data_IF_000555854223
#
_entry.id   IF_000555854223
#
_cell.length_a   1.000
_cell.length_b   1.000
_cell.length_c   1.000
_cell.angle_alpha   90.00
_cell.angle_beta   90.00
_cell.angle_gamma   90.00
#
_symmetry.space_group_name_H-M   'P 1'
#
loop_
_entity.id
_entity.type
_entity.pdbx_description
1 polymer ?
#
# COMPACT_ATOMS: atom_id res chain seq x y z
N UNK A 1 -61.44 34.27 11.62
CA UNK A 1 -62.56 33.64 12.18
C UNK A 1 -62.23 32.33 11.41
N UNK A 2 -62.89 30.92 12.02
CA UNK A 2 -63.08 29.52 11.39
C UNK A 2 -61.97 28.71 11.69
N UNK A 3 -61.44 28.03 11.40
CA UNK A 3 -61.77 26.92 13.10
C UNK A 3 -61.63 25.29 12.32
N UNK A 4 -60.51 24.73 13.52
CA UNK A 4 -60.54 23.41 13.97
C UNK A 4 -60.94 21.96 13.27
N UNK A 5 -59.92 21.37 13.21
CA UNK A 5 -60.14 20.12 13.51
C UNK A 5 -58.85 19.05 13.81
N UNK A 6 -58.70 17.92 14.27
CA UNK A 6 -57.63 17.25 14.80
C UNK A 6 -57.63 15.25 14.93
N UNK A 7 -56.23 14.59 14.83
CA UNK A 7 -56.63 13.64 15.53
C UNK A 7 -57.73 12.75 16.19
N UNK A 8 -57.77 11.45 15.91
CA UNK A 8 -56.80 10.16 16.65
C UNK A 8 -56.69 9.42 15.61
N UNK A 9 -55.24 8.37 15.45
CA UNK A 9 -54.75 7.71 16.41
C UNK A 9 -55.72 6.70 16.95
N UNK A 10 -54.26 5.36 17.41
CA UNK A 10 -54.44 3.53 18.17
C UNK A 10 -55.57 2.75 17.00
N UNK A 11 -54.65 1.29 17.27
CA UNK A 11 -53.30 0.40 17.35
C UNK A 11 -53.88 -0.41 17.52
N UNK A 12 -52.87 -1.94 17.68
CA UNK A 12 -53.24 -3.50 18.11
C UNK A 12 -53.13 -4.01 17.20
N UNK A 13 -52.99 -5.28 17.57
CA UNK A 13 -52.10 -6.59 18.47
C UNK A 13 -51.64 -7.51 17.39
N UNK A 14 -51.07 -8.22 18.11
CA UNK A 14 -50.49 -8.39 19.46
C UNK A 14 -50.64 -10.00 19.85
N UNK A 15 -49.84 -11.22 19.94
CA UNK A 15 -49.85 -12.37 20.79
C UNK A 15 -48.85 -12.97 20.08
N UNK A 16 -47.52 -14.19 20.63
CA UNK A 16 -47.84 -14.56 21.72
C UNK A 16 -47.36 -16.10 21.39
N UNK A 17 -46.33 -16.62 21.75
CA UNK A 17 -46.31 -17.76 23.17
C UNK A 17 -44.24 -17.72 23.04
N UNK A 18 -44.17 -18.14 24.08
CA UNK A 18 -43.41 -18.42 25.34
C UNK A 18 -43.23 -20.19 25.51
N UNK A 19 -42.16 -20.80 25.09
CA UNK A 19 -41.64 -21.59 25.66
C UNK A 19 -39.85 -22.12 25.36
N UNK A 20 -39.28 -22.45 26.30
CA UNK A 20 -39.09 -22.67 27.90
C UNK A 20 -37.50 -23.16 28.08
N UNK A 21 -37.59 -23.02 29.62
CA UNK A 21 -36.43 -23.16 30.53
C UNK A 21 -35.66 -24.45 30.15
N UNK A 22 -34.35 -24.03 30.70
CA UNK A 22 -33.35 -24.85 31.04
C UNK A 22 -32.56 -25.91 29.97
N UNK A 23 -31.24 -26.45 30.11
CA UNK A 23 -30.77 -26.63 30.93
C UNK A 23 -28.70 -26.45 30.84
N UNK A 24 -28.00 -26.94 31.84
CA UNK A 24 -26.43 -26.41 31.92
C UNK A 24 -25.98 -27.41 32.56
N UNK A 25 -24.37 -27.65 32.21
CA UNK A 25 -24.12 -29.17 31.21
C UNK A 25 -24.35 -30.40 32.86
N UNK A 26 -23.69 -31.64 32.47
CA UNK A 26 -22.70 -32.47 33.10
C UNK A 26 -21.16 -32.62 32.13
N UNK A 27 -20.17 -32.87 32.95
CA UNK A 27 -18.97 -33.11 32.86
C UNK A 27 -18.81 -34.96 32.06
N UNK A 28 -17.33 -34.71 32.08
CA UNK A 28 -17.16 -36.38 31.65
C UNK A 28 -17.00 -37.35 32.37
N UNK A 29 -17.10 -39.04 32.47
CA UNK A 29 -16.55 -39.94 32.88
C UNK A 29 -15.61 -40.00 32.55
N UNK A 30 -14.69 -40.37 33.47
CA UNK A 30 -13.28 -41.97 33.24
C UNK A 30 -13.23 -42.95 33.56
N UNK A 31 -12.83 -43.92 33.09
CA UNK A 31 -12.01 -44.79 33.27
C UNK A 31 -11.18 -45.61 32.27
N UNK A 32 -9.84 -46.22 32.28
CA UNK A 32 -8.78 -46.55 33.55
C UNK A 32 -9.27 -47.63 33.86
N UNK A 33 -8.23 -48.80 33.59
CA UNK A 33 -7.94 -50.17 33.89
C UNK A 33 -7.23 -50.91 32.88
N UNK A 34 -6.17 -51.15 32.75
CA UNK A 34 -4.74 -51.71 33.35
C UNK A 34 -5.35 -53.49 33.07
N UNK A 35 -4.33 -54.66 33.57
CA UNK A 35 -2.87 -54.56 33.08
C UNK A 35 -2.44 -55.42 32.28
N UNK A 36 -0.92 -56.29 32.28
CA UNK A 36 0.08 -55.94 32.42
C UNK A 36 1.08 -56.81 31.28
N UNK A 37 2.34 -56.91 32.07
CA UNK A 37 3.55 -57.64 31.64
C UNK A 37 4.03 -57.95 29.97
N UNK A 38 4.77 -58.23 29.58
CA UNK A 38 6.54 -58.23 30.09
C UNK A 38 7.71 -57.56 29.68
N UNK A 39 8.44 -57.49 30.20
CA UNK A 39 10.32 -56.96 30.26
C UNK A 39 10.97 -57.40 28.93
N UNK A 40 12.16 -57.25 28.59
CA UNK A 40 12.75 -56.10 28.71
C UNK A 40 14.22 -56.06 27.74
N UNK A 41 14.59 -54.69 27.37
CA UNK A 41 16.25 -54.59 27.43
C UNK A 41 16.79 -53.16 27.38
N UNK A 42 17.99 -52.55 27.76
CA UNK A 42 18.32 -51.41 28.02
C UNK A 42 19.06 -50.94 26.50
N UNK A 43 19.35 -49.42 26.75
CA UNK A 43 20.07 -48.78 26.54
C UNK A 43 20.50 -47.68 27.18
N UNK A 44 21.53 -47.00 27.55
CA UNK A 44 21.64 -45.82 28.53
C UNK A 44 22.32 -44.47 27.93
N UNK A 45 22.14 -43.33 28.75
CA UNK A 45 22.73 -42.65 29.14
C UNK A 45 22.25 -40.88 29.32
N UNK A 46 22.86 -40.19 30.43
CA UNK A 46 22.75 -39.17 31.25
C UNK A 46 22.96 -38.19 30.30
N UNK A 47 21.69 -37.15 30.33
CA UNK A 47 22.01 -36.03 29.75
C UNK A 47 21.65 -34.61 30.08
N UNK A 48 21.66 -34.37 31.39
CA UNK A 48 21.59 -32.75 31.78
C UNK A 48 21.96 -31.71 31.42
N UNK A 49 21.28 -31.14 30.16
CA UNK A 49 22.07 -29.94 29.52
C UNK A 49 21.58 -28.88 30.58
N UNK A 50 22.20 -28.28 31.31
CA UNK A 50 22.56 -27.26 32.54
C UNK A 50 22.11 -26.39 31.40
N UNK A 51 21.30 -25.28 31.54
CA UNK A 51 20.84 -23.96 30.86
C UNK A 51 21.74 -22.79 31.73
N UNK A 52 22.53 -22.72 30.87
CA UNK A 52 24.17 -21.54 31.30
C UNK A 52 23.41 -20.56 30.92
N UNK A 53 23.45 -19.72 31.78
CA UNK A 53 22.57 -18.14 31.54
C UNK A 53 23.93 -17.42 31.00
N UNK A 54 24.65 -17.95 30.27
CA UNK A 54 25.85 -17.08 29.52
C UNK A 54 24.79 -15.57 28.96
N UNK A 55 25.20 -14.57 30.02
CA UNK A 55 24.73 -12.86 29.33
C UNK A 55 25.73 -13.14 28.50
N UNK A 56 25.84 -13.22 26.90
CA UNK A 56 26.08 -12.43 25.44
C UNK A 56 25.34 -10.93 25.79
N UNK A 57 26.06 -9.83 26.02
CA UNK A 57 25.93 -8.49 25.70
C UNK A 57 26.15 -8.68 23.99
N UNK A 58 25.05 -9.90 23.55
CA UNK A 58 24.91 -10.09 21.92
C UNK A 58 24.42 -8.24 21.65
N UNK A 59 25.37 -7.87 20.88
CA UNK A 59 25.28 -6.21 20.33
C UNK A 59 24.21 -6.03 19.31
N UNK A 60 23.05 -5.45 19.31
CA UNK A 60 21.40 -5.44 18.99
C UNK A 60 21.74 -5.41 17.38
N UNK A 61 22.76 -4.88 17.24
CA UNK A 61 22.96 -4.66 15.44
C UNK A 61 23.49 -6.01 15.02
N UNK A 62 24.41 -6.90 15.32
CA UNK A 62 24.78 -8.44 15.43
C UNK A 62 23.49 -9.06 15.40
N UNK A 63 22.81 -9.14 16.43
CA UNK A 63 21.49 -10.21 16.02
C UNK A 63 20.50 -9.48 15.25
N UNK A 64 20.20 -8.08 15.20
CA UNK A 64 19.69 -8.19 13.55
C UNK A 64 20.19 -8.79 12.51
N UNK A 65 21.55 -8.46 12.13
CA UNK A 65 22.28 -9.17 11.03
C UNK A 65 21.97 -10.44 10.91
N UNK A 66 21.89 -10.79 12.00
CA UNK A 66 21.95 -12.78 12.10
C UNK A 66 20.74 -13.13 11.73
N UNK A 67 19.13 -12.05 12.13
CA UNK A 67 18.02 -12.29 11.75
C UNK A 67 17.65 -12.01 10.62
N UNK A 68 18.58 -10.70 9.36
CA UNK A 68 18.16 -10.65 8.38
C UNK A 68 18.43 -12.03 7.50
N UNK A 69 19.77 -12.50 7.69
CA UNK A 69 20.44 -13.41 7.02
C UNK A 69 19.60 -14.55 7.08
N UNK A 70 18.95 -15.32 8.46
CA UNK A 70 18.08 -16.11 7.96
C UNK A 70 16.76 -15.83 7.53
N UNK A 71 16.08 -14.76 6.93
CA UNK A 71 15.18 -14.65 6.68
C UNK A 71 15.50 -14.53 4.90
N UNK A 72 16.55 -13.83 4.42
CA UNK A 72 17.00 -13.97 3.56
C UNK A 72 17.27 -15.88 2.94
N UNK A 73 18.10 -16.33 3.52
CA UNK A 73 17.89 -17.68 3.41
C UNK A 73 16.33 -18.50 3.28
N UNK A 74 15.74 -18.36 3.83
CA UNK A 74 13.90 -18.57 3.96
C UNK A 74 13.57 -18.29 2.69
N UNK A 75 14.07 -17.31 2.18
CA UNK A 75 13.27 -16.48 0.96
C UNK A 75 14.00 -17.34 -0.53
N UNK A 76 15.31 -17.36 -0.51
CA UNK A 76 15.85 -18.89 -1.11
C UNK A 76 15.60 -19.91 -1.46
N UNK A 77 15.57 -20.24 -0.05
CA UNK A 77 15.06 -22.32 -0.15
C UNK A 77 13.38 -21.90 -0.40
N UNK A 78 12.27 -21.44 -0.28
CA UNK A 78 11.51 -20.78 -1.46
C UNK A 78 11.14 -20.66 -2.95
N UNK A 79 12.38 -20.33 -3.05
CA UNK A 79 12.68 -20.41 -4.85
C UNK A 79 12.16 -18.96 -5.45
N UNK A 80 12.54 -17.56 -4.47
CA UNK A 80 12.73 -16.37 -4.78
C UNK A 80 14.10 -15.55 -4.70
N UNK A 81 14.67 -15.22 -5.86
CA UNK A 81 15.71 -14.66 -6.24
C UNK A 81 16.25 -13.87 -5.21
N UNK A 82 15.31 -13.29 -4.39
CA UNK A 82 15.65 -12.14 -3.43
C UNK A 82 14.54 -11.84 -2.67
N UNK A 83 14.79 -11.05 -1.44
CA UNK A 83 13.78 -10.45 -0.97
C UNK A 83 12.66 -9.18 -1.67
N UNK A 84 13.20 -8.94 -2.43
CA UNK A 84 12.44 -7.86 -3.51
C UNK A 84 12.00 -8.57 -4.49
N UNK A 85 12.12 -9.80 -4.89
CA UNK A 85 11.77 -10.64 -5.66
C UNK A 85 10.06 -11.36 -4.84
N UNK A 86 10.56 -11.90 -4.06
CA UNK A 86 9.22 -12.13 -2.94
C UNK A 86 7.99 -11.33 -2.98
N UNK A 87 8.54 -10.21 -2.55
CA UNK A 87 7.80 -8.89 -1.87
C UNK A 87 7.37 -8.28 -3.00
N UNK A 88 7.66 -8.31 -4.32
CA UNK A 88 7.41 -7.81 -5.42
C UNK A 88 6.18 -9.00 -5.99
N UNK A 89 6.39 -9.99 -5.71
CA UNK A 89 5.48 -11.30 -5.90
C UNK A 89 4.40 -11.44 -5.17
N UNK A 90 4.51 -10.52 -4.25
CA UNK A 90 3.52 -10.81 -2.53
C UNK A 90 2.80 -9.22 -3.21
N UNK A 91 3.58 -8.72 -3.87
CA UNK A 91 2.36 -7.46 -3.51
C UNK A 91 1.84 -7.22 -5.09
N UNK A 92 2.36 -7.48 -5.87
CA UNK A 92 1.42 -8.01 -7.18
C UNK A 92 0.68 -9.18 -7.99
N UNK A 93 0.71 -10.23 -7.01
CA UNK A 93 0.10 -11.25 -7.91
C UNK A 93 -1.56 -11.25 -7.07
N UNK A 94 -2.49 -11.71 -8.00
CA UNK A 94 -3.81 -11.96 -7.55
C UNK A 94 -3.90 -13.22 -7.12
N UNK A 95 -4.41 -13.31 -5.62
CA UNK A 95 -4.22 -14.62 -4.89
C UNK A 95 -5.99 -14.64 -4.86
N UNK A 96 -6.52 -16.14 -5.03
CA UNK A 96 -7.46 -16.97 -4.75
C UNK A 96 -8.34 -16.09 -3.95
N UNK A 97 -9.82 -16.49 -4.05
CA UNK A 97 -10.82 -16.16 -3.04
C UNK A 97 -10.36 -16.80 -1.86
N UNK A 98 -10.48 -17.72 -1.99
CA UNK A 98 -10.21 -18.58 -0.77
C UNK A 98 -8.68 -18.78 -0.25
N UNK A 99 -7.89 -17.93 -0.39
CA UNK A 99 -6.41 -17.92 0.32
C UNK A 99 -6.26 -16.86 1.42
N UNK A 100 -6.21 -17.34 2.37
CA UNK A 100 -5.66 -16.44 3.77
C UNK A 100 -5.13 -15.45 3.50
N UNK A 101 -4.33 -15.32 2.54
CA UNK A 101 -3.25 -15.08 2.40
C UNK A 101 -3.96 -12.89 1.62
N UNK A 102 -5.01 -13.38 0.94
CA UNK A 102 -6.01 -12.40 -0.08
C UNK A 102 -6.18 -11.44 1.47
N UNK A 103 -6.90 -11.41 2.20
CA UNK A 103 -7.26 -10.33 3.42
C UNK A 103 -5.74 -9.75 3.90
N UNK A 104 -5.16 -10.63 4.44
CA UNK A 104 -3.66 -9.78 4.39
C UNK A 104 -3.07 -9.00 3.54
N UNK A 105 -2.75 -9.47 2.57
CA UNK A 105 -2.03 -8.83 1.33
C UNK A 105 -3.08 -7.73 1.01
N UNK A 106 -4.24 -7.43 1.09
CA UNK A 106 -5.09 -6.30 0.42
C UNK A 106 -5.12 -5.38 2.08
N UNK A 107 -4.72 -5.81 3.01
CA UNK A 107 -4.61 -5.17 4.04
C UNK A 107 -3.06 -4.39 4.17
N UNK A 108 -2.12 -5.35 3.84
CA UNK A 108 -1.17 -4.96 3.27
C UNK A 108 -0.90 -3.62 2.46
N UNK A 109 -1.47 -4.16 1.18
CA UNK A 109 -1.39 -3.00 0.02
C UNK A 109 -2.58 -1.36 0.68
N UNK A 110 -2.86 -1.53 1.40
CA UNK A 110 -3.89 -0.17 1.89
C UNK A 110 -2.94 0.37 2.80
N UNK A 111 -2.57 -0.63 4.00
CA UNK A 111 -2.06 0.43 5.14
C UNK A 111 -0.69 0.18 5.25
N UNK A 112 0.04 -1.15 5.09
CA UNK A 112 1.50 -0.82 5.57
C UNK A 112 2.39 -0.32 4.25
N UNK A 113 2.14 -0.64 2.68
CA UNK A 113 2.65 -0.79 1.84
C UNK A 113 3.10 0.96 2.21
N UNK A 114 2.31 2.09 2.22
CA UNK A 114 2.35 3.29 2.43
C UNK A 114 3.37 3.68 3.65
N UNK A 115 3.31 2.97 4.42
CA UNK A 115 4.39 3.17 6.21
C UNK A 115 5.54 2.29 5.19
N UNK A 116 6.04 1.73 4.52
CA UNK A 116 7.01 1.15 3.90
C UNK A 116 7.66 2.02 3.25
N UNK A 117 6.91 3.09 2.24
CA UNK A 117 7.06 3.52 1.14
C UNK A 117 7.83 5.10 2.19
N UNK A 118 7.13 5.71 2.88
CA UNK A 118 7.78 6.31 3.51
C UNK A 118 8.47 6.61 4.80
N UNK A 119 9.10 5.45 5.46
CA UNK A 119 10.05 5.10 5.96
C UNK A 119 11.33 4.59 5.08
N UNK A 120 11.87 3.88 3.98
CA UNK A 120 12.45 4.16 2.94
C UNK A 120 12.61 5.63 2.17
N UNK A 121 11.47 6.56 2.42
CA UNK A 121 11.68 8.07 2.01
C UNK A 121 12.31 8.70 2.92
N UNK A 122 12.10 8.49 4.29
CA UNK A 122 12.98 8.91 5.48
C UNK A 122 14.31 8.39 5.27
N UNK A 123 14.70 7.32 5.16
CA UNK A 123 16.35 6.89 5.13
C UNK A 123 17.15 6.83 3.58
N UNK A 124 16.42 7.59 2.76
CA UNK A 124 17.05 7.46 1.57
C UNK A 124 17.94 8.32 1.40
N UNK A 125 18.10 9.77 2.35
CA UNK A 125 18.88 10.50 2.58
C UNK A 125 20.42 10.30 3.05
N UNK A 126 20.44 9.19 3.81
CA UNK A 126 21.64 8.50 4.25
C UNK A 126 22.42 7.62 3.33
N UNK A 127 21.69 7.06 2.24
CA UNK A 127 22.14 6.24 1.53
C UNK A 127 23.54 7.07 0.34
N UNK A 128 23.84 6.07 -0.83
CA UNK A 128 25.12 6.56 -1.32
C UNK A 128 24.27 7.54 -2.72
N UNK A 129 25.08 8.36 -3.21
CA UNK A 129 24.65 8.80 -4.30
C UNK A 129 23.85 7.92 -5.52
N UNK A 130 24.45 6.94 -5.49
CA UNK A 130 23.89 6.12 -6.73
C UNK A 130 22.81 5.54 -6.53
N UNK A 131 22.40 5.14 -5.33
CA UNK A 131 20.91 4.92 -4.75
C UNK A 131 20.17 5.54 -4.13
N UNK A 132 20.09 7.07 -3.88
CA UNK A 132 19.76 8.05 -4.35
C UNK A 132 19.03 8.60 -5.37
N UNK A 133 20.03 8.63 -6.64
CA UNK A 133 19.55 8.80 -7.68
C UNK A 133 18.52 7.69 -8.24
N UNK A 134 19.11 6.38 -7.95
CA UNK A 134 17.92 5.28 -8.66
C UNK A 134 16.71 5.23 -8.28
N UNK A 135 16.70 6.01 -6.62
CA UNK A 135 15.04 5.58 -6.22
C UNK A 135 14.63 7.06 -6.34
N UNK A 136 15.26 7.94 -6.27
CA UNK A 136 14.51 9.27 -6.87
C UNK A 136 14.29 9.22 -8.17
N UNK A 137 14.76 8.41 -9.31
CA UNK A 137 14.55 8.34 -10.60
C UNK A 137 12.76 7.06 -10.64
N UNK A 138 13.34 6.38 -9.87
CA UNK A 138 11.56 5.40 -9.85
C UNK A 138 10.66 6.55 -9.09
N UNK A 139 11.19 7.64 -8.29
CA UNK A 139 9.36 8.01 -7.58
C UNK A 139 9.31 8.78 -8.63
N UNK A 140 10.31 9.24 -9.57
CA UNK A 140 9.65 10.52 -10.49
C UNK A 140 9.05 9.52 -11.64
N UNK A 141 9.54 8.45 -11.97
CA UNK A 141 9.01 7.57 -13.02
C UNK A 141 6.94 7.10 -12.47
N UNK A 142 7.49 6.49 -11.31
CA UNK A 142 6.08 6.40 -10.81
C UNK A 142 4.76 7.85 -10.81
N UNK A 143 5.79 8.61 -10.59
CA UNK A 143 4.27 9.75 -10.90
C UNK A 143 4.30 10.44 -11.92
N UNK A 144 5.53 10.17 -12.86
CA UNK A 144 5.32 10.60 -14.23
C UNK A 144 3.88 9.80 -15.05
N UNK A 145 3.85 8.35 -14.48
CA UNK A 145 2.75 7.53 -14.56
C UNK A 145 1.36 7.91 -13.99
N UNK A 146 1.36 8.03 -12.71
CA UNK A 146 0.56 8.44 -12.17
C UNK A 146 -0.67 9.59 -12.86
N UNK A 147 0.55 10.76 -12.85
CA UNK A 147 0.04 11.96 -13.61
C UNK A 147 -0.33 11.49 -14.76
N UNK A 148 0.12 10.58 -15.54
CA UNK A 148 -0.59 10.14 -17.12
C UNK A 148 -1.74 9.53 -17.25
N UNK A 149 -2.02 8.60 -16.03
CA UNK A 149 -3.31 7.80 -16.21
C UNK A 149 -3.98 8.70 -15.46
N UNK A 150 -3.84 9.50 -14.61
CA UNK A 150 -5.35 10.74 -14.20
C UNK A 150 -5.63 12.17 -15.54
N UNK A 151 -4.78 12.15 -16.74
CA UNK A 151 -5.10 12.79 -17.54
C UNK A 151 -5.21 12.33 -18.58
N UNK A 152 -5.32 10.84 -19.05
CA UNK A 152 -6.17 9.82 -19.86
C UNK A 152 -7.43 10.06 -19.34
N UNK A 153 -8.08 9.78 -17.84
CA UNK A 153 -8.99 9.37 -17.21
C UNK A 153 -9.82 10.32 -17.83
N UNK A 154 -9.30 11.87 -17.22
CA UNK A 154 -9.90 13.02 -17.40
C UNK A 154 -10.53 13.66 -19.03
N UNK A 155 -9.07 13.29 -19.83
CA UNK A 155 -9.58 13.68 -21.36
C UNK A 155 -10.44 12.48 -22.13
N UNK A 156 -10.05 11.15 -21.40
CA UNK A 156 -10.72 10.01 -22.23
C UNK A 156 -12.49 10.16 -21.98
N UNK A 157 -12.69 10.67 -20.68
CA UNK A 157 -13.80 11.06 -20.28
C UNK A 157 -14.78 12.21 -20.93
N UNK A 158 -13.88 13.04 -21.74
CA UNK A 158 -14.06 14.15 -22.97
C UNK A 158 -14.07 14.13 -24.06
N UNK A 159 -13.77 12.77 -25.01
CA UNK A 159 -13.64 13.07 -26.12
C UNK A 159 -14.97 13.18 -26.79
N UNK A 160 -15.35 13.97 -27.84
CA UNK A 160 -15.92 14.02 -29.07
C UNK A 160 -15.55 13.81 -30.12
N UNK A 161 -15.55 12.62 -30.70
CA UNK A 161 -15.57 12.36 -32.17
C UNK A 161 -14.36 13.16 -32.59
N UNK A 162 -12.73 12.98 -32.73
CA UNK A 162 -12.20 12.96 -33.80
C UNK A 162 -11.84 12.18 -34.27
N UNK A 163 -11.23 11.34 -35.78
CA UNK A 163 -10.65 10.27 -36.28
C UNK A 163 -8.99 10.45 -36.51
N UNK A 164 -8.66 9.30 -36.01
CA UNK A 164 -7.49 9.50 -36.40
C UNK A 164 -6.91 9.10 -37.94
N UNK A 165 -6.53 9.75 -38.77
CA UNK A 165 -6.54 9.74 -40.16
C UNK A 165 -4.90 8.80 -40.04
N UNK A 166 -4.64 7.54 -40.29
CA UNK A 166 -3.52 6.45 -40.54
C UNK A 166 -2.58 6.87 -41.61
N UNK A 167 -1.32 7.75 -40.73
CA UNK A 167 -0.77 8.09 -41.94
C UNK A 167 0.63 7.20 -41.74
N UNK A 168 0.14 6.21 -42.29
CA UNK A 168 1.60 5.17 -42.52
C UNK A 168 3.03 5.87 -43.19
N UNK A 169 4.05 5.45 -42.39
CA UNK A 169 5.16 6.09 -43.06
C UNK A 169 6.21 4.75 -42.28
N UNK A 170 7.04 4.49 -43.30
CA UNK A 170 7.96 3.21 -43.64
C UNK A 170 9.01 3.87 -42.83
N UNK A 171 9.88 2.90 -41.87
CA UNK A 171 11.39 2.38 -42.22
C UNK A 171 12.57 3.49 -42.46
N UNK A 172 13.18 3.73 -41.97
CA UNK A 172 14.61 3.70 -41.40
C UNK A 172 15.64 3.38 -40.87
N UNK A 173 16.56 2.81 -41.01
CA UNK A 173 16.88 2.12 -39.75
C UNK A 173 18.11 2.83 -39.35
N UNK A 174 18.49 2.89 -37.91
CA UNK A 174 19.29 3.10 -37.23
C UNK A 174 18.87 2.62 -35.79
N UNK A 175 19.93 1.70 -34.92
CA UNK A 175 20.12 1.60 -33.45
C UNK A 175 20.25 2.33 -32.51
N UNK A 176 20.19 2.37 -32.08
CA UNK A 176 20.81 3.25 -30.72
C UNK A 176 20.78 2.88 -29.00
N UNK A 177 21.72 2.78 -28.46
CA UNK A 177 21.63 1.73 -26.95
C UNK A 177 20.17 1.88 -26.64
N UNK A 178 19.79 1.16 -25.61
CA UNK A 178 18.68 1.22 -25.54
C UNK A 178 18.71 1.93 -23.89
N UNK A 179 19.83 1.66 -23.12
CA UNK A 179 19.72 3.38 -22.30
C UNK A 179 19.65 4.61 -22.30
N UNK A 180 20.41 5.22 -23.73
CA UNK A 180 19.81 6.09 -24.40
C UNK A 180 18.75 6.57 -24.99
N UNK A 181 18.41 5.26 -25.49
CA UNK A 181 16.46 5.35 -25.65
C UNK A 181 15.49 5.97 -24.75
N UNK A 182 15.73 5.10 -23.32
CA UNK A 182 14.95 5.64 -22.41
C UNK A 182 15.45 7.18 -21.74
N UNK A 183 16.94 7.28 -21.70
CA UNK A 183 17.05 8.42 -20.90
C UNK A 183 16.84 9.64 -21.96
N UNK A 184 16.73 9.90 -23.44
CA UNK A 184 16.71 10.47 -24.24
C UNK A 184 14.40 10.48 -24.71
N UNK A 185 13.59 9.70 -24.37
CA UNK A 185 12.87 9.72 -24.20
C UNK A 185 12.23 10.70 -23.04
N UNK A 186 12.58 9.89 -21.82
CA UNK A 186 11.91 10.49 -20.86
C UNK A 186 12.68 12.22 -20.63
N UNK A 187 13.89 13.01 -21.36
CA UNK A 187 14.09 13.77 -21.19
C UNK A 187 12.96 14.49 -22.81
N UNK A 188 12.77 13.76 -23.45
CA UNK A 188 11.62 14.51 -24.58
C UNK A 188 10.14 14.55 -23.31
N UNK A 189 9.98 13.51 -22.79
CA UNK A 189 8.81 13.40 -21.92
C UNK A 189 8.54 14.16 -20.83
N UNK A 190 9.58 15.08 -20.19
CA UNK A 190 9.42 15.89 -19.19
C UNK A 190 9.66 17.21 -19.94
N UNK A 191 10.01 17.69 -20.99
CA UNK A 191 10.29 18.70 -21.49
C UNK A 191 8.34 19.04 -22.38
N UNK A 192 8.32 18.11 -22.69
CA UNK A 192 6.65 17.84 -22.80
C UNK A 192 5.68 18.41 -22.13
N UNK A 193 5.68 17.48 -21.32
CA UNK A 193 4.95 18.07 -19.67
C UNK A 193 5.21 19.47 -19.21
N UNK A 194 6.53 19.97 -19.41
CA UNK A 194 6.96 21.26 -18.90
C UNK A 194 6.38 22.26 -19.59
N UNK A 195 6.29 22.08 -21.30
CA UNK A 195 5.65 22.80 -22.28
C UNK A 195 3.93 22.82 -21.74
N UNK A 196 3.30 21.30 -22.15
CA UNK A 196 1.94 21.73 -21.49
C UNK A 196 1.44 22.80 -20.28
N UNK A 197 2.55 22.21 -19.17
CA UNK A 197 2.32 23.14 -17.98
C UNK A 197 1.80 24.84 -18.07
N UNK A 198 3.08 25.44 -19.00
CA UNK A 198 3.39 26.25 -19.93
C UNK A 198 2.46 26.90 -20.56
N UNK A 199 2.02 25.76 -21.41
CA UNK A 199 0.89 26.29 -21.83
C UNK A 199 -1.06 26.67 -21.34
N UNK A 200 -0.58 25.44 -20.05
CA UNK A 200 -2.02 25.80 -19.52
C UNK A 200 -2.03 27.07 -18.23
N UNK A 201 -0.75 27.44 -18.00
CA UNK A 201 -0.40 28.33 -17.41
C UNK A 201 -0.57 30.36 -17.68
N UNK A 202 -0.55 29.64 -19.34
CA UNK A 202 -0.69 30.90 -20.17
C UNK A 202 -1.82 30.76 -21.00
N UNK A 203 -3.17 30.24 -20.27
CA UNK A 203 -4.62 30.27 -20.75
C UNK A 203 -5.04 31.26 -19.89
N UNK A 204 -5.39 32.28 -20.75
CA UNK A 204 -5.89 33.83 -20.05
C UNK A 204 -6.91 33.43 -19.03
N UNK A 205 -7.96 32.64 -19.19
CA UNK A 205 -8.86 32.19 -17.75
C UNK A 205 -8.36 31.54 -16.31
N UNK A 206 -7.09 30.98 -16.61
CA UNK A 206 -6.34 30.55 -14.96
C UNK A 206 -5.16 31.99 -15.10
N UNK A 207 -4.83 32.44 -15.79
CA UNK A 207 -3.81 33.63 -15.44
C UNK A 207 -4.74 34.61 -14.75
N UNK A 208 -5.99 34.45 -14.91
CA UNK A 208 -6.49 35.86 -14.21
C UNK A 208 -7.18 35.66 -12.73
N UNK A 209 -8.09 34.16 -13.42
CA UNK A 209 -8.25 33.47 -11.83
C UNK A 209 -7.24 33.15 -10.32
N UNK A 210 -5.60 32.85 -11.30
CA UNK A 210 -4.86 33.24 -10.55
C UNK A 210 -4.09 34.42 -9.67
N UNK A 211 -4.42 35.37 -10.85
CA UNK A 211 -4.09 36.97 -10.24
C UNK A 211 -5.37 37.50 -9.02
N UNK A 212 -6.44 37.01 -9.26
CA UNK A 212 -7.65 37.52 -8.61
C UNK A 212 -7.10 37.02 -7.29
N UNK A 213 -7.39 35.63 -7.19
CA UNK A 213 -6.97 34.80 -6.17
C UNK A 213 -5.58 35.68 -4.94
N UNK A 214 -4.51 35.60 -5.59
CA UNK A 214 -3.43 36.45 -5.06
C UNK A 214 -3.84 37.63 -4.61
N UNK A 215 -4.52 38.75 -5.43
CA UNK A 215 -5.20 39.82 -4.87
C UNK A 215 -5.83 39.62 -3.94
N UNK A 216 -6.95 38.65 -3.54
CA UNK A 216 -7.69 38.65 -2.36
C UNK A 216 -6.91 38.07 -1.41
N UNK A 217 -5.78 37.39 -1.30
CA UNK A 217 -4.95 36.97 -0.13
C UNK A 217 -4.27 38.12 0.53
N UNK A 218 -3.71 38.92 -1.03
CA UNK A 218 -3.11 40.33 -0.67
C UNK A 218 -3.74 41.10 0.56
N UNK A 219 -5.38 41.47 -0.05
CA UNK A 219 -5.81 42.20 0.50
C UNK A 219 -6.25 41.59 2.04
N UNK A 220 -6.40 40.50 2.39
CA UNK A 220 -7.03 39.82 3.24
C UNK A 220 -5.63 39.91 4.34
N UNK A 221 -4.67 40.10 3.94
CA UNK A 221 -3.49 40.02 4.78
C UNK A 221 -2.79 41.51 5.08
N UNK A 222 -3.40 42.17 4.18
CA UNK A 222 -2.96 43.55 4.26
C UNK A 222 -4.36 44.31 5.29
N UNK A 223 -4.87 43.54 5.23
CA UNK A 223 -6.46 44.27 6.26
C UNK A 223 -6.37 43.18 7.64
N UNK A 224 -5.98 41.79 7.64
CA UNK A 224 -5.37 41.81 9.65
C UNK A 224 -4.48 42.13 9.86
N UNK A 225 -3.22 43.14 8.93
CA UNK A 225 -2.26 43.94 9.52
C UNK A 225 -2.76 45.47 10.01
N UNK A 226 -3.76 45.71 10.05
CA UNK A 226 -4.31 46.75 10.24
C UNK A 226 -5.68 46.44 10.93
N UNK A 227 -6.04 45.46 11.62
CA UNK A 227 -6.84 45.12 12.51
C UNK A 227 -5.92 45.30 13.82
N UNK A 228 -4.38 45.22 13.90
CA UNK A 228 -3.61 45.18 14.80
C UNK A 228 -2.94 46.59 14.90
N UNK A 229 -3.14 47.51 14.82
CA UNK A 229 -2.82 48.66 14.78
C UNK A 229 -3.48 50.06 15.23
#
# INVERSE_FOLDING_TARGET
MATIQALPAVARHGSHSNHRREELPPQRPASSKVFSTTTPVSTSSNGRRRGSTAQFEDTDEDCLEARLERVLQIVEDNGFDSIDSMTSTYYRSELSEDSFLRPMQATSRTRRLRNLLSDLHASHKSWTEREKSAYAEEIVQSAESICSDELEALYGSRAPLTSPVRRRASSTLREPSLQDQQSTSLHSRRRDIARRIREVLSSPDISEFLQKDQAALQNSVRNMFKEFA
#
